data_IF_534802398712
#
_entry.id   IF_534802398712
#
_cell.length_a   1.000
_cell.length_b   1.000
_cell.length_c   1.000
_cell.angle_alpha   90.00
_cell.angle_beta   90.00
_cell.angle_gamma   90.00
#
_symmetry.space_group_name_H-M   'P 1'
#
loop_
_entity.id
_entity.type
_entity.pdbx_description
1 polymer ?
#
# COMPACT_ATOMS: atom_id res chain seq x y z
N UNK A 1 -24.38 7.84 8.19
CA UNK A 1 -24.05 6.58 7.90
C UNK A 1 -22.85 7.00 6.80
N UNK A 2 -21.11 6.52 7.32
CA UNK A 2 -20.23 6.74 6.54
C UNK A 2 -20.25 5.46 5.18
N UNK A 3 -20.02 6.20 4.09
CA UNK A 3 -20.20 5.43 2.87
C UNK A 3 -18.80 4.49 2.85
N UNK A 4 -19.16 3.15 3.14
CA UNK A 4 -17.84 2.11 2.38
C UNK A 4 -17.62 1.60 1.13
N UNK A 5 -16.91 1.62 0.53
CA UNK A 5 -16.73 0.43 -0.62
C UNK A 5 -16.11 -0.42 -0.35
N UNK A 6 -16.98 -1.30 0.24
CA UNK A 6 -16.38 -3.06 0.86
C UNK A 6 -15.36 -3.73 -0.21
N UNK A 7 -15.58 -3.56 -1.62
CA UNK A 7 -14.59 -4.19 -2.77
C UNK A 7 -13.16 -3.13 -2.15
N UNK A 8 -13.06 -2.21 -2.73
CA UNK A 8 -12.09 -1.21 -2.20
C UNK A 8 -11.42 -1.55 -0.80
N UNK A 9 -11.68 -1.53 0.24
CA UNK A 9 -11.41 -1.79 1.69
C UNK A 9 -10.83 -3.23 1.66
N UNK A 10 -11.50 -3.95 1.33
CA UNK A 10 -11.14 -5.68 1.38
C UNK A 10 -9.50 -5.83 0.29
N UNK A 11 -9.86 -5.26 -0.56
CA UNK A 11 -8.40 -5.16 -1.36
C UNK A 11 -7.47 -4.44 -0.79
N UNK A 12 -7.69 -2.93 0.37
CA UNK A 12 -6.83 -2.31 0.65
C UNK A 12 -6.40 -3.15 1.83
N UNK A 13 -7.30 -3.90 2.62
CA UNK A 13 -6.79 -4.76 4.16
C UNK A 13 -6.15 -5.95 3.91
N UNK A 14 -5.78 -6.58 2.55
CA UNK A 14 -5.43 -7.92 1.91
C UNK A 14 -4.29 -7.17 1.52
N UNK A 15 -3.93 -5.91 0.66
CA UNK A 15 -2.51 -5.48 0.63
C UNK A 15 -1.46 -4.63 1.65
N UNK A 16 -2.42 -4.32 2.81
CA UNK A 16 -2.05 -3.89 4.08
C UNK A 16 -1.59 -5.56 4.43
N UNK A 17 -2.04 -6.63 4.85
CA UNK A 17 -1.86 -7.93 5.38
C UNK A 17 -0.55 -8.33 5.02
N UNK A 18 -0.29 -8.43 3.67
CA UNK A 18 0.73 -9.02 2.95
C UNK A 18 1.61 -8.21 3.09
N UNK A 19 2.02 -6.81 2.85
CA UNK A 19 2.71 -5.77 3.25
C UNK A 19 3.53 -6.31 4.38
N UNK A 20 2.78 -5.63 5.41
CA UNK A 20 3.46 -6.00 6.81
C UNK A 20 3.85 -7.27 7.07
N UNK A 21 3.18 -8.51 6.29
CA UNK A 21 3.88 -9.55 6.68
C UNK A 21 5.17 -9.85 5.93
N UNK A 22 5.20 -9.02 4.75
CA UNK A 22 6.84 -8.91 3.80
C UNK A 22 7.77 -8.45 4.95
N UNK A 23 7.56 -7.22 5.70
CA UNK A 23 8.10 -6.07 6.28
C UNK A 23 8.83 -7.11 7.28
N UNK A 24 7.89 -7.76 8.13
CA UNK A 24 8.27 -8.32 9.53
C UNK A 24 8.93 -9.65 8.70
N UNK A 25 8.86 -10.42 7.93
CA UNK A 25 9.97 -11.61 7.24
C UNK A 25 11.36 -10.92 7.11
N UNK A 26 11.20 -10.05 5.82
CA UNK A 26 12.51 -9.30 5.48
C UNK A 26 13.63 -9.12 6.33
N UNK A 27 12.60 -8.07 7.87
CA UNK A 27 13.37 -7.39 8.60
C UNK A 27 14.34 -9.07 9.93
N UNK A 28 13.51 -10.13 10.08
CA UNK A 28 13.59 -11.59 10.08
C UNK A 28 15.06 -11.95 9.81
N UNK A 29 14.95 -11.46 8.39
CA UNK A 29 16.11 -12.92 7.48
C UNK A 29 17.32 -11.56 6.99
N UNK A 30 17.42 -10.12 7.80
CA UNK A 30 18.52 -9.14 7.81
C UNK A 30 19.75 -9.60 7.97
N UNK A 31 20.64 -9.70 6.70
CA UNK A 31 22.23 -10.19 7.22
C UNK A 31 22.68 -9.06 8.39
N UNK A 32 23.65 -9.93 9.13
CA UNK A 32 23.96 -9.03 9.78
C UNK A 32 25.73 -9.52 9.94
N UNK A 33 26.32 -8.05 9.84
CA UNK A 33 28.12 -8.69 9.79
C UNK A 33 28.67 -9.06 11.22
N UNK A 34 29.75 -9.29 11.14
CA UNK A 34 30.86 -10.17 12.24
C UNK A 34 31.70 -9.60 11.81
N UNK A 35 32.46 -9.34 13.01
CA UNK A 35 34.06 -8.45 13.13
C UNK A 35 34.73 -10.03 12.66
N UNK A 36 36.28 -9.78 11.66
CA UNK A 36 36.74 -10.82 11.20
C UNK A 36 36.69 -10.88 10.24
N UNK A 37 35.22 -10.43 9.05
CA UNK A 37 35.04 -11.03 7.35
C UNK A 37 36.34 -10.86 6.88
N UNK A 38 36.58 -11.75 5.87
CA UNK A 38 37.61 -11.14 4.88
C UNK A 38 36.75 -9.74 3.95
N UNK A 39 37.77 -9.28 2.92
CA UNK A 39 37.10 -8.43 2.10
C UNK A 39 35.91 -8.79 1.06
N UNK A 40 36.54 -10.03 0.77
CA UNK A 40 35.33 -10.61 -0.28
C UNK A 40 34.32 -11.06 0.67
N UNK A 41 33.98 -11.42 1.82
CA UNK A 41 32.63 -11.84 2.66
C UNK A 41 32.31 -10.52 3.11
N UNK A 42 32.61 -9.32 3.04
CA UNK A 42 32.03 -7.70 3.27
C UNK A 42 31.03 -7.59 2.43
N UNK A 43 31.97 -7.52 1.03
CA UNK A 43 31.78 -7.04 -0.15
C UNK A 43 30.17 -7.79 -0.58
N UNK A 44 30.18 -9.23 0.04
CA UNK A 44 29.08 -10.04 -0.25
C UNK A 44 28.05 -10.04 0.52
N UNK A 45 28.25 -9.66 2.20
CA UNK A 45 27.27 -9.05 2.84
C UNK A 45 26.59 -7.68 2.07
N UNK A 46 27.16 -6.60 2.09
CA UNK A 46 27.15 -5.77 1.54
C UNK A 46 26.12 -5.64 -0.07
N UNK A 47 26.35 -6.26 -0.86
CA UNK A 47 25.61 -6.73 -1.67
C UNK A 47 23.71 -7.00 -0.68
N UNK A 48 23.78 -8.28 0.02
CA UNK A 48 22.86 -8.99 0.60
C UNK A 48 21.89 -8.14 1.52
N UNK A 49 22.61 -7.21 2.22
CA UNK A 49 21.97 -6.31 2.89
C UNK A 49 21.71 -5.06 1.93
N UNK A 50 21.66 -4.64 0.55
CA UNK A 50 21.46 -3.79 0.08
C UNK A 50 20.24 -4.05 -0.49
N UNK A 51 20.21 -6.01 -1.15
CA UNK A 51 18.94 -6.57 -1.37
C UNK A 51 17.99 -6.40 -0.89
N UNK A 52 17.82 -7.04 0.68
CA UNK A 52 17.13 -6.56 1.57
C UNK A 52 16.46 -5.31 1.52
N UNK A 53 16.88 -4.42 1.98
CA UNK A 53 16.61 -2.73 1.79
C UNK A 53 16.16 -2.37 0.71
N UNK A 54 16.11 -2.93 -0.27
CA UNK A 54 15.27 -2.67 -1.71
C UNK A 54 14.06 -3.67 -1.50
N UNK A 55 14.18 -4.98 -1.34
CA UNK A 55 13.12 -5.59 -0.68
C UNK A 55 11.67 -5.26 0.42
N UNK A 56 12.62 -4.84 1.31
CA UNK A 56 12.12 -3.87 2.66
C UNK A 56 11.36 -2.44 1.97
N UNK A 57 11.85 -1.43 1.01
CA UNK A 57 11.56 -0.77 0.55
C UNK A 57 10.40 -1.26 -0.20
N UNK A 58 10.15 -2.21 -1.26
CA UNK A 58 8.96 -2.21 -1.85
C UNK A 58 8.08 -3.08 -1.28
N UNK A 59 8.31 -3.18 0.22
CA UNK A 59 7.09 -4.05 1.20
C UNK A 59 6.32 -2.55 1.79
N UNK A 60 7.74 -1.52 2.26
CA UNK A 60 6.64 -0.52 2.63
C UNK A 60 5.66 0.22 1.81
N UNK A 61 6.03 0.10 0.21
CA UNK A 61 5.56 0.91 -0.67
C UNK A 61 4.37 0.19 -0.62
N UNK A 62 4.30 -1.15 -1.19
CA UNK A 62 3.08 -1.64 -1.02
C UNK A 62 2.05 -1.77 0.67
N UNK A 63 2.87 -1.79 1.31
CA UNK A 63 1.76 -1.63 2.56
C UNK A 63 1.36 0.11 2.48
N UNK A 64 2.06 0.78 2.30
CA UNK A 64 2.07 2.20 1.97
C UNK A 64 0.88 2.94 0.78
N UNK A 65 0.49 1.67 -0.22
CA UNK A 65 -0.62 1.96 -1.01
C UNK A 65 -1.92 0.90 -0.42
N UNK A 66 -1.52 -0.04 0.07
CA UNK A 66 -2.45 -1.31 1.52
C UNK A 66 -3.77 0.37 2.14
N UNK A 67 -2.96 0.94 2.80
CA UNK A 67 -3.45 1.85 3.69
C UNK A 67 -3.85 3.12 3.03
N UNK A 68 -3.35 3.36 1.54
CA UNK A 68 -4.18 4.42 1.09
C UNK A 68 -5.47 4.04 0.58
N UNK A 69 -5.48 2.85 0.26
CA UNK A 69 -7.34 2.12 -0.82
C UNK A 69 -7.38 2.01 0.95
N UNK A 70 -7.38 1.85 1.74
CA UNK A 70 -8.28 1.51 2.75
C UNK A 70 -8.99 3.02 3.23
N UNK A 71 -8.13 3.99 3.20
CA UNK A 71 -8.45 5.58 3.43
C UNK A 71 -9.46 6.11 2.43
N UNK A 72 -9.12 5.92 0.83
CA UNK A 72 -10.43 6.11 0.07
C UNK A 72 -11.45 5.30 -0.07
N UNK A 73 -11.76 4.15 0.81
CA UNK A 73 -12.74 3.31 0.68
C UNK A 73 -13.69 4.04 1.66
N UNK A 74 -13.38 4.69 2.54
CA UNK A 74 -14.45 5.30 3.28
C UNK A 74 -14.66 6.72 2.38
N UNK A 75 -13.84 7.78 2.19
CA UNK A 75 -13.65 8.54 1.17
C UNK A 75 -14.42 8.48 -0.40
N UNK A 76 -14.43 7.83 -0.84
CA UNK A 76 -15.04 7.39 -2.09
C UNK A 76 -16.54 7.07 -1.95
N UNK A 77 -16.60 8.46 -2.27
CA UNK A 77 -18.49 8.84 -2.67
C UNK A 77 -19.07 8.39 -3.97
N UNK A 78 -19.27 7.05 -3.88
CA UNK A 78 -20.20 6.68 -4.77
C UNK A 78 -20.74 7.47 -5.27
N UNK A 79 -20.25 8.16 -6.58
CA UNK A 79 -21.78 8.55 -7.68
C UNK A 79 -22.06 7.24 -8.20
N UNK A 80 -23.34 6.93 -7.82
CA UNK A 80 -24.56 5.97 -8.37
C UNK A 80 -24.85 6.46 -9.44
N UNK A 81 -23.88 5.33 -10.54
CA UNK A 81 -24.52 5.11 -11.67
C UNK A 81 -25.74 5.25 -11.51
N UNK A 82 -26.73 6.03 -11.82
CA UNK A 82 -28.13 6.07 -12.31
C UNK A 82 -28.53 6.97 -10.85
N UNK A 83 -28.00 8.33 -10.36
CA UNK A 83 -28.69 9.51 -9.75
C UNK A 83 -28.41 10.57 -10.89
N UNK A 84 -29.69 10.61 -11.70
CA UNK A 84 -30.19 11.61 -12.39
C UNK A 84 -29.92 13.18 -11.62
N UNK A 85 -28.82 14.11 -12.13
CA UNK A 85 -28.82 15.05 -12.13
C UNK A 85 -29.94 15.29 -13.86
N UNK A 86 -31.08 15.73 -13.05
CA UNK A 86 -32.04 16.38 -13.89
C UNK A 86 -31.11 17.69 -13.79
N UNK A 87 -30.86 18.50 -15.01
CA UNK A 87 -30.98 19.55 -15.34
C UNK A 87 -32.09 20.47 -14.98
N UNK A 88 -31.84 21.27 -13.76
CA UNK A 88 -33.27 22.27 -13.69
C UNK A 88 -33.21 23.31 -14.70
N UNK A 89 -34.41 22.55 -16.05
CA UNK A 89 -34.63 23.27 -16.56
C UNK A 89 -34.92 24.77 -15.54
N UNK A 90 -34.70 25.42 -16.02
CA UNK A 90 -35.26 27.14 -15.24
C UNK A 90 -36.74 27.15 -16.63
N UNK A 91 -37.87 26.67 -16.05
CA UNK A 91 -39.07 27.37 -17.05
C UNK A 91 -38.63 28.76 -17.15
N UNK A 92 -38.70 29.50 -18.49
CA UNK A 92 -38.62 30.46 -18.21
C UNK A 92 -40.24 31.98 -17.89
N UNK A 93 -39.68 32.56 -17.16
CA UNK A 93 -40.80 33.56 -16.44
C UNK A 93 -41.58 33.86 -17.78
N UNK A 94 -43.14 33.90 -17.70
CA UNK A 94 -44.33 34.40 -18.31
C UNK A 94 -44.46 35.89 -18.87
#
# INVERSE_FOLDING_TARGET
MVLIDKKILAGGIALLSVGLALLIYFSSTMPIGNAGMSEEEAFKLMIAERENRDYSTLASIMTGIGFLLVLISFGARRKKKGGATKPVEEKPPA
#
